data_IF_899036611231
#
_entry.id   IF_899036611231
#
_cell.length_a   1.000
_cell.length_b   1.000
_cell.length_c   1.000
_cell.angle_alpha   90.00
_cell.angle_beta   90.00
_cell.angle_gamma   90.00
#
_symmetry.space_group_name_H-M   'P 1'
#
loop_
_entity.id
_entity.type
_entity.pdbx_description
1 polymer ?
#
# COMPACT_ATOMS: atom_id res chain seq x y z
N UNK A 1 1.29 -20.09 -1.25
CA UNK A 1 1.77 -19.67 0.45
C UNK A 1 2.15 -18.47 0.23
N UNK A 2 2.80 -17.57 -0.74
CA UNK A 2 3.00 -16.57 -0.86
C UNK A 2 1.76 -15.24 -0.95
N UNK A 3 0.59 -15.95 -1.66
CA UNK A 3 -1.15 -14.91 -1.70
C UNK A 3 -1.58 -15.24 -0.16
N UNK A 4 -1.12 -16.25 0.58
CA UNK A 4 -2.11 -16.04 1.72
C UNK A 4 -0.85 -15.23 2.81
N UNK A 5 0.53 -15.28 2.55
CA UNK A 5 1.12 -14.12 3.29
C UNK A 5 0.85 -12.82 2.88
N UNK A 6 0.65 -12.54 1.44
CA UNK A 6 0.29 -10.88 1.32
C UNK A 6 -0.92 -10.54 1.57
N UNK A 7 -2.18 -11.48 1.74
CA UNK A 7 -3.59 -11.18 2.05
C UNK A 7 -3.44 -11.09 3.76
N UNK A 8 -2.62 -11.56 3.91
CA UNK A 8 -2.21 -11.29 5.74
C UNK A 8 -2.13 -10.33 6.47
N UNK A 9 -0.76 -9.78 5.28
CA UNK A 9 -0.44 -8.21 5.71
C UNK A 9 -1.40 -7.00 5.55
N UNK A 10 -2.29 -7.38 4.47
CA UNK A 10 -3.90 -6.14 4.06
C UNK A 10 -4.63 -6.10 5.25
N UNK A 11 -4.92 -7.68 5.59
CA UNK A 11 -5.95 -7.58 6.92
C UNK A 11 -5.12 -7.11 7.91
N UNK A 12 -4.12 -6.98 8.15
CA UNK A 12 -3.37 -6.42 9.41
C UNK A 12 -3.27 -4.83 9.48
N UNK A 13 -3.26 -4.29 8.24
CA UNK A 13 -3.40 -2.95 8.30
C UNK A 13 -4.91 -2.27 8.20
N UNK A 14 -5.77 -3.12 7.42
CA UNK A 14 -7.53 -2.65 7.72
C UNK A 14 -8.10 -3.61 8.76
N UNK A 15 -7.94 -4.49 9.22
CA UNK A 15 -8.28 -4.80 10.57
C UNK A 15 -7.20 -5.28 11.53
N UNK A 16 -7.07 -4.51 12.15
CA UNK A 16 -5.88 -4.84 13.35
C UNK A 16 -6.99 -5.68 14.54
N UNK A 17 -7.99 -5.84 14.82
CA UNK A 17 -8.88 -7.01 15.64
C UNK A 17 -8.99 -8.25 15.24
N UNK A 18 -8.33 -8.22 13.71
CA UNK A 18 -8.49 -10.00 13.15
C UNK A 18 -7.43 -10.59 13.97
N UNK A 19 -7.43 -11.27 14.73
CA UNK A 19 -6.10 -12.35 14.84
C UNK A 19 -6.28 -13.35 13.83
N UNK A 20 -5.05 -12.96 13.25
CA UNK A 20 -4.19 -14.32 12.33
C UNK A 20 -3.63 -14.80 12.77
N UNK A 21 -3.63 -16.57 12.17
CA UNK A 21 -2.92 -17.28 12.69
C UNK A 21 -1.09 -16.58 12.48
N UNK A 22 -0.27 -17.30 13.20
CA UNK A 22 0.72 -16.83 13.67
C UNK A 22 1.90 -17.67 12.08
N UNK A 23 1.55 -18.61 11.73
CA UNK A 23 1.79 -19.28 10.43
C UNK A 23 1.57 -18.37 8.92
N UNK A 24 -0.02 -17.40 9.49
CA UNK A 24 -0.49 -16.69 8.23
C UNK A 24 0.63 -15.19 8.08
N UNK A 25 1.32 -14.92 9.30
CA UNK A 25 2.28 -13.53 8.83
C UNK A 25 4.05 -13.87 8.27
N UNK A 26 3.63 -13.52 7.24
CA UNK A 26 4.93 -13.12 6.50
C UNK A 26 5.71 -12.59 6.98
N UNK A 27 6.79 -13.39 7.89
CA UNK A 27 7.82 -12.86 8.36
C UNK A 27 9.27 -12.72 7.09
N UNK A 28 9.23 -13.74 6.09
CA UNK A 28 9.85 -13.73 5.17
C UNK A 28 10.29 -13.01 3.96
N UNK A 29 9.02 -12.68 3.26
CA UNK A 29 9.19 -12.12 2.82
C UNK A 29 8.67 -10.89 2.39
N UNK A 30 9.72 -9.77 2.53
CA UNK A 30 9.46 -8.03 2.19
C UNK A 30 8.45 -7.82 0.84
N UNK A 31 8.28 -6.83 0.81
CA UNK A 31 6.86 -6.10 0.34
C UNK A 31 7.81 -6.10 -0.63
N UNK A 32 7.47 -6.05 -1.96
CA UNK A 32 8.25 -5.26 -3.35
C UNK A 32 7.40 -3.94 -3.50
N UNK A 33 6.72 -4.27 -3.54
CA UNK A 33 4.76 -3.49 -4.05
C UNK A 33 4.37 -2.46 -2.84
N UNK A 34 4.52 -1.58 -2.79
CA UNK A 34 3.74 -0.52 -1.83
C UNK A 34 2.10 -0.23 -2.09
N UNK A 35 1.09 -0.65 -2.06
CA UNK A 35 0.07 0.43 -2.35
C UNK A 35 -0.83 1.86 -1.37
N UNK A 36 -0.53 2.50 -1.50
CA UNK A 36 -0.65 3.43 -0.41
C UNK A 36 -2.57 4.02 -0.93
N UNK A 37 -3.10 5.30 -0.13
CA UNK A 37 -4.40 5.36 -0.19
C UNK A 37 -4.42 6.16 0.56
N UNK A 38 -5.40 7.03 0.37
CA UNK A 38 -5.92 8.17 1.19
C UNK A 38 -6.92 7.80 2.17
N UNK A 39 -7.79 7.05 2.20
CA UNK A 39 -8.85 6.68 2.64
C UNK A 39 -9.12 5.25 2.93
N UNK A 40 -9.81 4.31 3.75
CA UNK A 40 -9.91 3.31 3.59
C UNK A 40 -11.16 2.70 2.71
N UNK A 41 -11.70 3.82 2.56
CA UNK A 41 -12.77 3.80 1.09
C UNK A 41 -12.46 3.60 -0.26
N UNK A 42 -11.13 3.83 -0.26
CA UNK A 42 -10.52 3.96 -1.59
C UNK A 42 -10.04 2.39 -2.09
N UNK A 43 -9.65 1.87 -0.84
CA UNK A 43 -9.46 0.19 -1.37
C UNK A 43 -9.97 -0.31 -2.32
N UNK A 44 -11.54 -0.67 -2.49
CA UNK A 44 -12.05 -0.78 -3.02
C UNK A 44 -11.84 -0.65 -4.31
N UNK A 45 -10.98 0.34 -5.07
CA UNK A 45 -10.49 1.09 -6.23
C UNK A 45 -9.19 -0.06 -6.33
N UNK A 46 -8.45 -0.17 -5.14
CA UNK A 46 -7.04 -0.51 -5.22
C UNK A 46 -7.16 -2.23 -4.81
N UNK A 47 -8.09 -3.06 -4.63
CA UNK A 47 -7.82 -4.01 -4.39
C UNK A 47 -7.87 -4.99 -5.82
N UNK A 48 -8.30 -4.01 -6.91
CA UNK A 48 -8.02 -5.02 -8.29
C UNK A 48 -6.34 -5.22 -8.12
N UNK A 49 -5.67 -3.90 -7.52
CA UNK A 49 -3.87 -4.55 -7.76
C UNK A 49 -3.44 -5.33 -6.94
N UNK A 50 -4.26 -5.67 -5.89
CA UNK A 50 -4.02 -6.46 -4.71
C UNK A 50 -3.77 -7.62 -5.13
N UNK A 51 -5.31 -7.94 -5.72
CA UNK A 51 -5.29 -9.66 -6.27
C UNK A 51 -4.50 -9.70 -7.62
N UNK A 52 -4.04 -8.81 -8.73
CA UNK A 52 -3.37 -9.29 -9.84
C UNK A 52 -1.96 -9.72 -8.88
N UNK A 53 -1.21 -8.92 -7.90
CA UNK A 53 0.20 -8.83 -7.04
C UNK A 53 0.10 -10.71 -6.66
N UNK A 54 -1.10 -10.39 -6.03
CA UNK A 54 -1.62 -12.11 -5.66
C UNK A 54 -1.69 -13.08 -6.45
N UNK A 55 -1.97 -13.34 -7.88
CA UNK A 55 -1.55 -14.18 -8.54
C UNK A 55 -0.26 -14.47 -9.44
N UNK A 56 0.22 -13.15 -9.41
CA UNK A 56 1.60 -13.09 -9.89
C UNK A 56 2.89 -13.26 -8.40
N UNK A 57 2.61 -13.64 -7.63
CA UNK A 57 3.39 -14.28 -6.54
C UNK A 57 3.94 -13.25 -6.03
N UNK A 58 3.83 -11.71 -6.23
CA UNK A 58 4.53 -10.59 -5.84
C UNK A 58 4.54 -10.04 -4.60
N UNK A 59 5.00 -10.52 -3.69
CA UNK A 59 4.45 -9.70 -2.10
C UNK A 59 4.34 -8.01 -2.16
N UNK A 60 3.34 -7.52 -1.46
CA UNK A 60 2.71 -6.48 -1.10
C UNK A 60 2.42 -5.88 0.08
N UNK A 61 2.15 -4.51 0.20
CA UNK A 61 1.57 -4.29 1.52
C UNK A 61 0.91 -3.33 0.80
N UNK A 62 -0.62 -2.99 1.92
CA UNK A 62 -1.49 -1.87 1.60
C UNK A 62 -1.40 -1.00 2.94
N UNK A 63 -1.20 0.27 2.74
CA UNK A 63 -1.24 1.48 3.93
C UNK A 63 -2.21 3.03 3.67
N UNK A 64 -2.99 2.73 4.71
CA UNK A 64 -3.91 3.85 4.69
C UNK A 64 -2.82 5.40 5.16
N UNK A 65 -2.41 6.44 3.87
CA UNK A 65 -1.98 7.30 4.46
C UNK A 65 -2.32 8.46 3.65
N UNK A 66 -2.87 9.52 4.22
CA UNK A 66 -3.70 10.48 3.97
C UNK A 66 -2.30 11.78 3.81
N UNK A 67 -2.31 12.55 2.48
CA UNK A 67 -1.97 13.41 2.12
C UNK A 67 -2.18 14.81 3.23
N UNK A 68 -2.93 15.02 3.08
CA UNK A 68 -4.01 16.23 4.03
C UNK A 68 -4.16 16.03 5.82
N UNK A 69 -3.78 14.99 6.19
CA UNK A 69 -4.43 14.33 6.99
C UNK A 69 -3.30 14.24 7.99
N UNK A 70 -2.21 13.03 7.29
CA UNK A 70 -1.10 12.73 8.25
C UNK A 70 0.09 13.04 7.09
N UNK A 71 0.27 14.13 6.81
CA UNK A 71 1.69 14.33 5.77
C UNK A 71 2.86 14.09 5.93
N UNK A 72 3.05 13.85 7.94
CA UNK A 72 4.40 13.54 8.37
C UNK A 72 4.92 11.76 7.80
N UNK A 73 3.08 11.26 8.35
CA UNK A 73 3.33 9.50 7.86
C UNK A 73 3.51 9.68 6.42
N UNK A 74 3.35 10.11 5.25
CA UNK A 74 2.92 9.89 3.72
C UNK A 74 5.30 10.62 3.81
N UNK A 75 5.35 10.92 4.30
CA UNK A 75 6.74 11.86 3.31
C UNK A 75 7.73 10.28 4.56
N UNK A 76 7.65 9.94 5.80
CA UNK A 76 8.24 8.72 6.13
C UNK A 76 7.83 7.55 5.65
N UNK A 77 6.96 7.28 5.01
CA UNK A 77 6.59 6.11 4.00
C UNK A 77 7.57 5.87 2.93
N UNK A 78 7.36 7.33 1.94
CA UNK A 78 7.78 7.81 0.62
C UNK A 78 9.48 7.31 1.14
N UNK A 79 9.63 7.82 2.28
CA UNK A 79 11.36 8.25 2.44
C UNK A 79 12.22 7.07 2.33
N UNK A 80 11.21 6.02 3.35
CA UNK A 80 12.04 5.19 3.95
C UNK A 80 11.35 3.68 3.46
N UNK A 81 10.61 3.74 1.68
CA UNK A 81 10.60 2.94 1.35
C UNK A 81 10.97 2.08 0.74
N UNK A 82 12.04 2.71 -0.80
CA UNK A 82 13.60 1.73 -0.92
C UNK A 82 14.11 1.05 0.16
N UNK A 83 14.52 1.40 1.86
CA UNK A 83 15.38 1.23 2.40
C UNK A 83 14.52 -0.44 3.43
N UNK A 84 13.41 -0.50 2.70
CA UNK A 84 12.03 -1.46 3.87
C UNK A 84 12.47 -2.28 2.22
N UNK A 85 13.25 -2.41 1.09
CA UNK A 85 12.55 -3.11 0.18
C UNK A 85 11.90 -3.06 -0.99
N UNK A 86 10.74 -1.58 -0.59
CA UNK A 86 9.81 -1.62 -1.79
C UNK A 86 10.58 -1.39 -3.17
N UNK A 87 10.11 -1.73 -4.44
CA UNK A 87 10.87 -1.38 -5.58
C UNK A 87 9.48 -0.55 -6.41
N UNK A 88 8.82 -0.22 -6.14
CA UNK A 88 7.54 0.55 -6.77
C UNK A 88 6.56 0.54 -5.79
N UNK A 89 5.77 1.33 -5.97
CA UNK A 89 4.84 2.65 -5.09
C UNK A 89 3.52 2.44 -6.05
N UNK A 90 2.11 1.68 -5.70
CA UNK A 90 1.11 2.16 -6.39
C UNK A 90 0.43 3.32 -5.31
N UNK A 91 -0.25 4.01 -6.16
CA UNK A 91 -0.72 5.35 -5.29
C UNK A 91 -2.26 5.96 -5.86
N UNK A 92 -3.19 5.64 -4.77
CA UNK A 92 -5.14 5.91 -5.09
C UNK A 92 -4.91 7.07 -4.44
N UNK A 93 -6.03 7.94 -5.53
CA UNK A 93 -6.14 9.03 -4.70
C UNK A 93 -7.44 9.54 -4.99
N UNK A 94 -8.38 9.98 -4.56
CA UNK A 94 -9.55 10.79 -5.45
C UNK A 94 -9.14 12.58 -5.35
N UNK A 95 -10.54 13.08 -6.05
CA UNK A 95 -10.41 14.45 -6.15
C UNK A 95 -9.39 15.15 -7.03
N UNK A 96 -8.44 15.83 -6.25
CA UNK A 96 -7.39 16.83 -6.74
C UNK A 96 -5.88 15.40 -6.73
N UNK A 97 -5.82 14.37 -6.05
CA UNK A 97 -5.33 13.54 -6.27
C UNK A 97 -4.06 14.00 -5.83
N UNK A 98 -4.07 14.44 -4.88
CA UNK A 98 -2.37 15.02 -4.17
C UNK A 98 -1.29 13.98 -3.76
N UNK A 99 -2.13 12.63 -3.22
CA UNK A 99 -0.96 12.02 -3.06
C UNK A 99 -0.26 11.18 -3.29
N UNK A 100 0.23 11.18 -4.92
CA UNK A 100 1.17 10.23 -5.52
C UNK A 100 2.14 11.32 -5.85
N UNK A 101 1.56 12.68 -6.23
CA UNK A 101 3.10 13.44 -6.22
C UNK A 101 3.61 14.11 -5.08
N UNK A 102 3.00 13.81 -3.88
CA UNK A 102 3.39 14.27 -3.01
C UNK A 102 4.37 12.88 -2.20
N UNK A 103 4.13 11.94 -2.74
CA UNK A 103 4.56 10.60 -2.59
C UNK A 103 5.83 10.25 -3.73
N UNK A 104 5.86 10.77 -4.56
CA UNK A 104 6.96 11.00 -5.54
C UNK A 104 7.82 11.98 -5.42
N UNK A 105 7.16 12.55 -4.83
CA UNK A 105 8.13 14.27 -4.16
C UNK A 105 9.68 13.70 -3.37
N UNK A 106 9.05 12.93 -2.92
CA UNK A 106 9.72 12.26 -1.25
C UNK A 106 10.57 10.74 -1.24
N UNK A 107 10.41 10.29 -3.09
CA UNK A 107 10.79 8.87 -2.58
C UNK A 107 11.65 8.96 -4.40
N UNK A 108 12.51 7.58 -4.56
CA UNK A 108 13.43 8.10 -6.24
C UNK A 108 13.03 6.53 -6.94
N UNK A 109 11.79 6.00 -5.73
CA UNK A 109 11.41 4.63 -6.80
C UNK A 109 9.69 5.21 -7.63
N UNK A 110 9.46 4.33 -8.58
CA UNK A 110 8.57 4.86 -9.74
C UNK A 110 7.07 4.87 -8.66
N UNK A 111 6.45 5.50 -8.61
CA UNK A 111 4.81 5.77 -8.43
C UNK A 111 4.02 6.14 -9.25
N UNK A 112 2.92 4.87 -9.36
CA UNK A 112 1.94 4.93 -10.27
C UNK A 112 0.90 5.39 -9.38
N UNK A 113 0.13 6.46 -10.21
CA UNK A 113 -0.65 7.15 -9.62
C UNK A 113 -2.52 6.46 -10.27
N UNK A 114 -2.87 6.42 -9.42
CA UNK A 114 -4.85 5.58 -9.80
C UNK A 114 -5.42 6.31 -9.14
N UNK A 115 -6.24 7.13 -9.74
CA UNK A 115 -7.29 8.25 -9.90
C UNK A 115 -8.59 7.00 -8.91
N UNK A 116 -8.95 7.59 -8.16
CA UNK A 116 -10.36 6.97 -7.35
C UNK A 116 -11.53 7.93 -7.72
N UNK A 117 -12.31 7.63 -7.98
CA UNK A 117 -13.74 8.05 -8.07
C UNK A 117 -14.28 8.59 -7.06
N UNK A 118 -14.08 10.22 -6.50
CA UNK A 118 -14.92 10.70 -5.98
C UNK A 118 -16.56 11.09 -6.37
N UNK A 119 -17.03 10.99 -5.14
CA UNK A 119 -18.74 11.57 -5.60
C UNK A 119 -18.74 13.32 -5.68
#
# INVERSE_FOLDING_TARGET
MLLRLAQAQILLYFYPALEMPMNAVATDHQPLVGIIMGSQSDWATLEPAANMLNQLGVAFEAEVVSAHRTPARLFEYAETARARGIQVIIAGAGGAAHLPGMCAAKTDLPVLGVPVKSS
#
